data_IF_066929861208
#
_entry.id   IF_066929861208
#
_cell.length_a   1.000
_cell.length_b   1.000
_cell.length_c   1.000
_cell.angle_alpha   90.00
_cell.angle_beta   90.00
_cell.angle_gamma   90.00
#
_symmetry.space_group_name_H-M   'P 1'
#
loop_
_entity.id
_entity.type
_entity.pdbx_description
1 polymer ?
#
# COMPACT_ATOMS: atom_id res chain seq x y z
N UNK A 1 -17.86 -8.48 -21.02
CA UNK A 1 -17.82 -7.40 -19.73
C UNK A 1 -16.97 -6.54 -19.38
N UNK A 2 -17.72 -5.56 -19.73
CA UNK A 2 -17.03 -3.95 -18.93
C UNK A 2 -16.31 -4.04 -17.63
N UNK A 3 -15.18 -3.80 -18.18
CA UNK A 3 -13.96 -3.01 -17.17
C UNK A 3 -13.93 -1.89 -16.16
N UNK A 4 -13.76 -1.84 -14.75
CA UNK A 4 -13.70 -0.39 -14.27
C UNK A 4 -12.91 0.15 -14.60
N UNK A 5 -13.15 1.62 -14.61
CA UNK A 5 -12.31 2.26 -15.26
C UNK A 5 -12.33 3.98 -13.96
N UNK A 6 -11.65 4.48 -13.75
CA UNK A 6 -11.49 5.85 -13.08
C UNK A 6 -10.97 7.30 -13.59
N UNK A 7 -11.08 8.25 -13.38
CA UNK A 7 -11.21 9.39 -14.14
C UNK A 7 -10.81 10.40 -12.68
N UNK A 8 -9.56 10.78 -12.67
CA UNK A 8 -8.95 11.92 -11.82
C UNK A 8 -9.22 13.44 -12.53
N UNK A 9 -9.90 14.22 -11.55
CA UNK A 9 -9.92 15.88 -12.38
C UNK A 9 -9.16 16.54 -11.44
N UNK A 10 -8.07 17.21 -11.69
CA UNK A 10 -7.35 18.25 -10.69
C UNK A 10 -7.75 19.87 -10.90
N UNK A 11 -7.33 20.44 -9.67
CA UNK A 11 -7.03 21.81 -10.06
C UNK A 11 -6.27 22.42 -10.74
N UNK A 12 -5.57 21.82 -11.42
CA UNK A 12 -4.66 22.30 -12.06
C UNK A 12 -4.63 21.87 -13.59
N UNK A 13 -5.76 21.89 -14.03
CA UNK A 13 -6.68 21.15 -15.40
C UNK A 13 -6.16 19.26 -15.82
N UNK A 14 -5.43 19.02 -15.22
CA UNK A 14 -4.78 17.46 -15.03
C UNK A 14 -5.53 16.89 -14.83
N UNK A 15 -6.00 15.90 -16.55
CA UNK A 15 -7.08 14.75 -16.13
C UNK A 15 -6.62 13.40 -16.76
N UNK A 16 -6.47 12.90 -15.51
CA UNK A 16 -5.87 11.12 -15.56
C UNK A 16 -7.33 10.38 -15.91
N UNK A 17 -6.85 9.29 -16.68
CA UNK A 17 -7.79 8.10 -16.74
C UNK A 17 -6.99 7.41 -16.75
N UNK A 18 -7.94 6.27 -15.68
CA UNK A 18 -7.30 4.42 -14.99
C UNK A 18 -8.10 3.76 -15.77
N UNK A 19 -7.57 2.77 -16.41
CA UNK A 19 -7.84 1.96 -17.60
C UNK A 19 -7.35 0.70 -16.58
N UNK A 20 -8.35 -0.57 -16.43
CA UNK A 20 -7.68 -2.03 -16.40
C UNK A 20 -7.06 -2.48 -17.54
N UNK A 21 -5.73 -2.85 -17.63
CA UNK A 21 -5.09 -4.05 -18.43
C UNK A 21 -5.36 -5.31 -17.56
N UNK A 22 -6.19 -6.10 -18.37
CA UNK A 22 -6.36 -7.51 -17.80
C UNK A 22 -5.37 -8.22 -17.92
N UNK A 23 -4.09 -8.11 -19.12
CA UNK A 23 -3.17 -8.85 -19.56
C UNK A 23 -2.02 -8.80 -18.90
N UNK A 24 -2.05 -7.75 -17.79
CA UNK A 24 -0.89 -7.31 -16.40
C UNK A 24 -1.26 -7.80 -15.30
N UNK A 25 -0.33 -8.63 -14.41
CA UNK A 25 -0.49 -9.45 -13.11
C UNK A 25 -0.91 -8.83 -12.20
N UNK A 26 -1.07 -7.13 -11.81
CA UNK A 26 -1.41 -6.64 -10.82
C UNK A 26 -2.79 -6.59 -11.02
N UNK A 27 -3.46 -6.51 -12.22
CA UNK A 27 -4.90 -6.80 -12.20
C UNK A 27 -5.68 -8.01 -11.56
N UNK A 28 -4.73 -9.16 -11.38
CA UNK A 28 -4.77 -10.71 -11.61
C UNK A 28 -5.21 -10.91 -10.22
N UNK A 29 -4.74 -10.14 -8.95
CA UNK A 29 -4.34 -10.62 -7.76
C UNK A 29 -4.99 -9.68 -7.15
N UNK A 30 -5.47 -10.19 -5.54
CA UNK A 30 -6.14 -9.34 -4.47
C UNK A 30 -4.56 -8.19 -3.77
N UNK A 31 -3.56 -8.93 -3.37
CA UNK A 31 -2.24 -8.56 -3.36
C UNK A 31 -1.70 -7.32 -3.77
N UNK A 32 -2.31 -5.69 -3.49
CA UNK A 32 -1.96 -4.55 -4.37
C UNK A 32 -0.40 -4.44 -3.68
N UNK A 33 0.53 -3.53 -4.32
CA UNK A 33 1.68 -3.45 -4.01
C UNK A 33 1.31 -2.37 -3.14
N UNK A 34 0.72 -1.80 -3.04
CA UNK A 34 0.12 -0.05 -1.95
C UNK A 34 -0.82 -1.27 -1.37
N UNK A 35 -1.04 -1.89 -0.67
CA UNK A 35 -1.63 -2.52 0.29
C UNK A 35 -0.65 -3.21 1.30
N UNK A 36 -1.01 -3.60 2.52
CA UNK A 36 -0.22 -4.41 3.42
C UNK A 36 0.50 -3.75 4.21
N UNK A 37 1.35 -4.87 4.97
CA UNK A 37 2.53 -4.02 6.09
C UNK A 37 3.49 -3.45 5.62
N UNK A 38 4.39 -2.30 5.86
CA UNK A 38 5.55 -2.03 5.28
C UNK A 38 6.60 -3.16 5.45
N UNK A 39 7.37 -3.05 4.23
CA UNK A 39 8.65 -3.78 4.16
C UNK A 39 9.68 -4.64 5.30
N UNK A 40 9.46 -2.87 6.20
CA UNK A 40 10.16 -3.08 7.29
C UNK A 40 9.42 -3.78 8.58
N UNK A 41 8.09 -3.81 8.41
CA UNK A 41 7.18 -4.72 9.62
C UNK A 41 7.52 -6.11 9.41
N UNK A 42 7.55 -6.16 7.82
CA UNK A 42 7.42 -7.91 7.30
C UNK A 42 8.51 -8.38 7.70
N UNK A 43 9.93 -7.57 7.49
CA UNK A 43 11.52 -8.14 7.14
C UNK A 43 11.41 -8.33 8.90
N UNK A 44 11.20 -7.74 10.51
CA UNK A 44 10.61 -7.79 11.54
C UNK A 44 10.39 -8.92 11.95
N UNK A 45 9.79 -10.22 11.07
CA UNK A 45 8.78 -11.14 11.63
C UNK A 45 7.50 -11.23 11.98
N UNK A 46 7.02 -10.25 11.79
CA UNK A 46 5.52 -9.67 11.97
C UNK A 46 4.95 -10.32 10.15
N UNK A 47 3.87 -11.64 10.67
CA UNK A 47 2.77 -12.18 10.20
C UNK A 47 1.80 -11.02 10.25
N UNK A 48 1.73 -10.33 8.48
CA UNK A 48 0.31 -9.68 7.81
C UNK A 48 -0.78 -10.45 8.14
N UNK A 49 -1.85 -10.15 9.68
CA UNK A 49 -2.52 -10.86 9.59
C UNK A 49 -4.29 -9.94 8.40
N UNK A 50 -3.74 -8.76 8.33
CA UNK A 50 -4.49 -8.43 7.45
C UNK A 50 -4.69 -8.29 6.05
N UNK A 51 -3.70 -9.19 5.81
CA UNK A 51 -3.06 -9.64 4.45
C UNK A 51 -4.85 -9.72 3.72
N UNK A 52 -5.07 -9.24 2.20
CA UNK A 52 -6.54 -9.54 1.37
C UNK A 52 -6.20 -10.99 1.00
N UNK A 53 -7.63 -11.51 1.15
CA UNK A 53 -7.70 -12.92 1.05
C UNK A 53 -7.72 -13.18 -0.23
N UNK A 54 -7.19 -14.14 -0.93
CA UNK A 54 -6.99 -14.72 -2.40
C UNK A 54 -8.19 -14.05 -3.25
N UNK A 55 -8.46 -14.11 -4.37
CA UNK A 55 -9.63 -13.99 -5.18
C UNK A 55 -10.82 -15.14 -5.31
N UNK A 56 -12.34 -15.16 -5.01
CA UNK A 56 -13.02 -16.17 -4.89
C UNK A 56 -12.75 -17.16 -5.90
N UNK A 57 -12.93 -18.39 -6.08
CA UNK A 57 -13.30 -19.17 -6.87
C UNK A 57 -14.35 -19.68 -7.24
N UNK A 58 -14.85 -20.73 -8.19
CA UNK A 58 -15.71 -21.36 -8.61
C UNK A 58 -15.82 -22.78 -8.35
N UNK A 59 -16.51 -23.70 -8.70
CA UNK A 59 -16.17 -25.17 -8.72
C UNK A 59 -15.10 -25.78 -9.34
N UNK A 60 -15.36 -24.82 -10.23
CA UNK A 60 -14.07 -25.37 -11.74
C UNK A 60 -12.80 -24.85 -11.81
N UNK A 61 -12.70 -24.17 -10.51
CA UNK A 61 -11.34 -23.27 -10.23
C UNK A 61 -11.29 -21.77 -10.94
N UNK A 62 -12.15 -21.62 -11.46
CA UNK A 62 -12.28 -20.18 -12.28
C UNK A 62 -12.40 -18.93 -10.97
N UNK A 63 -11.99 -18.23 -11.21
CA UNK A 63 -12.11 -17.02 -10.62
C UNK A 63 -13.48 -16.47 -11.50
N UNK A 64 -14.21 -15.83 -9.78
CA UNK A 64 -15.80 -15.63 -10.01
C UNK A 64 -16.40 -14.43 -10.41
N UNK A 65 -16.74 -13.92 -10.97
CA UNK A 65 -16.96 -12.45 -11.59
C UNK A 65 -16.64 -11.25 -10.68
N UNK A 66 -17.32 -11.34 -9.20
CA UNK A 66 -16.86 -10.62 -8.07
C UNK A 66 -15.32 -11.23 -7.61
N UNK A 67 -14.72 -11.97 -8.22
CA UNK A 67 -13.31 -12.23 -7.60
C UNK A 67 -12.88 -11.63 -8.92
N UNK A 68 -12.90 -11.89 -10.06
CA UNK A 68 -11.92 -10.92 -11.29
C UNK A 68 -12.37 -8.94 -10.99
N UNK A 69 -13.71 -8.69 -10.30
CA UNK A 69 -13.86 -7.31 -10.23
C UNK A 69 -12.66 -6.82 -8.92
N UNK A 70 -12.83 -8.03 -7.88
CA UNK A 70 -11.97 -7.42 -6.71
C UNK A 70 -10.55 -7.03 -6.92
N UNK A 71 -10.07 -8.02 -7.96
CA UNK A 71 -8.61 -8.02 -8.75
C UNK A 71 -7.91 -6.90 -9.36
N UNK A 72 -9.33 -6.44 -10.23
CA UNK A 72 -9.62 -5.31 -11.01
C UNK A 72 -9.55 -3.43 -10.01
N UNK A 73 -10.51 -4.12 -9.38
CA UNK A 73 -9.83 -2.56 -8.19
C UNK A 73 -8.99 -2.67 -7.35
N UNK A 74 -8.22 -3.90 -6.79
CA UNK A 74 -7.28 -3.30 -6.20
C UNK A 74 -5.95 -3.11 -7.44
N UNK A 75 -5.74 -3.74 -8.92
CA UNK A 75 -4.86 -3.03 -9.50
C UNK A 75 -5.09 -1.26 -9.63
N UNK A 76 -6.11 -0.98 -9.56
CA UNK A 76 -6.81 0.27 -10.07
C UNK A 76 -6.51 1.16 -8.85
N UNK A 77 -6.77 0.57 -7.87
CA UNK A 77 -6.35 1.11 -6.27
C UNK A 77 -4.82 1.72 -6.23
N UNK A 78 -4.10 0.85 -6.66
CA UNK A 78 -2.43 0.42 -6.62
C UNK A 78 -2.65 1.67 -7.90
N UNK A 79 -2.58 1.96 -8.94
CA UNK A 79 -2.51 3.31 -9.74
C UNK A 79 -2.97 4.50 -9.42
N UNK A 80 -4.45 4.69 -8.53
CA UNK A 80 -4.34 5.76 -8.11
C UNK A 80 -3.13 6.24 -6.78
N UNK A 81 -3.21 5.12 -5.99
CA UNK A 81 -2.42 5.37 -5.39
C UNK A 81 -0.96 5.94 -5.57
N UNK A 82 -0.32 5.23 -6.38
CA UNK A 82 1.20 5.62 -6.75
C UNK A 82 1.10 6.80 -7.72
N UNK A 83 -0.24 7.59 -8.23
CA UNK A 83 -0.30 9.04 -9.03
C UNK A 83 -0.34 9.61 -7.92
N UNK A 84 -1.31 9.47 -6.68
CA UNK A 84 -1.47 10.68 -5.97
C UNK A 84 -0.17 10.64 -4.96
N UNK A 85 0.81 9.76 -4.75
CA UNK A 85 2.05 9.91 -4.25
C UNK A 85 2.91 10.32 -4.92
N UNK A 86 3.06 10.22 -6.17
CA UNK A 86 3.67 11.03 -7.19
C UNK A 86 3.68 12.43 -7.01
N UNK A 87 2.29 12.16 -7.57
CA UNK A 87 2.43 14.13 -7.31
C UNK A 87 2.33 14.72 -6.02
N UNK A 88 2.23 14.17 -4.90
CA UNK A 88 2.25 14.84 -3.57
C UNK A 88 3.77 14.83 -3.54
N UNK A 89 4.90 13.84 -4.27
CA UNK A 89 6.07 13.80 -3.91
C UNK A 89 7.11 15.07 -4.66
N UNK A 90 6.10 15.42 -6.16
CA UNK A 90 6.22 16.75 -6.86
C UNK A 90 5.73 17.76 -6.22
N UNK A 91 4.97 17.65 -5.87
CA UNK A 91 4.78 19.26 -4.46
C UNK A 91 5.23 19.42 -3.54
N UNK A 92 6.24 18.60 -2.96
CA UNK A 92 6.86 18.19 -1.87
C UNK A 92 8.67 19.28 -2.64
N UNK A 93 9.16 18.67 -3.53
CA UNK A 93 10.12 18.79 -4.17
C UNK A 93 10.21 20.12 -4.96
N UNK A 94 9.17 20.89 -4.92
CA UNK A 94 8.81 22.57 -5.36
C UNK A 94 9.06 23.46 -4.19
N UNK A 95 8.91 23.13 -2.76
CA UNK A 95 9.15 23.75 -1.79
C UNK A 95 11.16 23.66 -1.70
N UNK A 96 11.58 24.93 -1.36
CA UNK A 96 12.93 25.02 -1.36
C UNK A 96 13.82 24.45 0.00
N UNK A 97 14.29 23.88 -0.26
CA UNK A 97 15.87 22.96 0.80
C UNK A 97 15.43 23.02 2.07
N UNK A 98 14.91 22.20 2.70
CA UNK A 98 15.12 21.81 4.25
C UNK A 98 15.72 20.74 4.08
N UNK A 99 16.63 20.42 3.14
CA UNK A 99 17.33 19.24 2.85
C UNK A 99 18.61 18.81 3.56
N UNK A 100 18.82 19.32 4.61
CA UNK A 100 19.83 19.53 6.06
C UNK A 100 19.61 18.68 7.02
N UNK A 101 18.12 18.81 7.21
CA UNK A 101 17.67 18.01 8.33
C UNK A 101 16.82 16.71 7.69
N UNK A 102 16.63 15.93 6.50
CA UNK A 102 16.25 15.38 6.00
C UNK A 102 16.92 14.15 6.67
N UNK A 103 17.97 13.85 6.00
CA UNK A 103 18.99 12.47 7.13
C UNK A 103 18.71 12.21 8.61
N UNK A 104 18.54 13.20 9.02
CA UNK A 104 18.43 13.32 10.28
C UNK A 104 16.89 13.00 10.98
N UNK A 105 15.87 13.52 10.00
CA UNK A 105 14.84 12.89 10.34
C UNK A 105 14.33 11.90 9.90
N UNK A 106 15.08 11.26 8.66
CA UNK A 106 14.87 9.40 8.42
C UNK A 106 15.74 8.81 9.26
N UNK A 107 16.16 9.09 9.81
CA UNK A 107 17.38 8.20 10.85
C UNK A 107 16.60 8.49 12.36
N UNK A 108 15.91 9.31 12.69
CA UNK A 108 14.45 9.24 13.88
C UNK A 108 13.50 8.80 13.81
N UNK A 109 13.05 8.80 12.51
CA UNK A 109 11.75 7.72 11.90
C UNK A 109 12.33 6.58 12.24
N UNK A 110 13.37 6.44 11.74
CA UNK A 110 13.80 4.66 11.46
C UNK A 110 13.87 4.16 13.07
N UNK A 111 14.81 5.04 14.21
CA UNK A 111 14.75 4.60 15.40
C UNK A 111 13.56 4.51 15.95
N UNK A 112 12.47 5.73 15.70
CA UNK A 112 10.98 5.41 16.25
C UNK A 112 10.35 4.60 16.31
N UNK A 113 10.82 4.03 14.84
CA UNK A 113 9.76 2.36 14.47
C UNK A 113 10.85 1.65 14.36
N UNK A 114 11.84 1.55 15.17
CA UNK A 114 12.29 0.17 15.45
C UNK A 114 12.07 0.28 17.03
N UNK A 115 12.13 1.36 17.86
CA UNK A 115 11.83 1.21 19.17
C UNK A 115 10.28 0.78 19.38
N UNK A 116 9.29 1.05 18.93
CA UNK A 116 7.97 1.06 18.73
C UNK A 116 7.73 -0.40 18.27
N UNK A 117 8.64 -1.26 17.19
CA UNK A 117 8.84 -2.34 16.89
C UNK A 117 9.36 -3.51 17.10
N UNK A 118 10.44 -3.36 18.60
CA UNK A 118 10.92 -4.51 19.52
C UNK A 118 9.75 -4.17 20.65
N UNK A 119 8.80 -3.16 20.69
CA UNK A 119 7.84 -3.35 21.23
C UNK A 119 8.12 -4.02 23.01
N UNK A 120 8.44 -3.43 23.69
CA UNK A 120 9.00 -3.45 25.26
C UNK A 120 8.17 -4.57 25.82
N UNK A 121 9.20 -5.90 25.44
CA UNK A 121 8.66 -7.50 26.73
C UNK A 121 9.66 -6.99 27.84
N UNK A 122 8.93 -5.98 28.72
CA UNK A 122 9.65 -5.74 29.99
C UNK A 122 8.73 -6.70 30.62
N UNK A 123 9.31 -7.50 31.27
CA UNK A 123 8.74 -8.85 31.85
C UNK A 123 7.91 -8.39 33.54
N UNK A 124 6.78 -7.98 33.25
CA UNK A 124 6.03 -8.41 34.59
C UNK A 124 6.05 -9.34 34.94
N UNK A 125 7.06 -10.18 36.02
CA UNK A 125 7.61 -10.92 36.59
C UNK A 125 6.53 -10.21 37.98
N UNK A 126 5.48 -10.56 37.91
CA UNK A 126 5.03 -10.51 38.89
C UNK A 126 4.97 -11.59 40.15
N UNK A 127 6.35 -11.16 40.94
CA UNK A 127 6.83 -11.90 41.88
C UNK A 127 6.72 -10.61 42.98
N UNK A 128 5.74 -10.70 44.06
CA UNK A 128 5.91 -9.49 45.51
C UNK A 128 4.32 -9.77 46.08
N UNK A 129 4.16 -10.92 46.67
CA UNK A 129 3.29 -10.60 48.24
C UNK A 129 2.39 -11.36 48.13
#
# INVERSE_FOLDING_TARGET
MLLPTAKYCGSDAETVKFEVNPADARYQTTDGRTTGASPYVLNAGQVDRDRPSEPRRDANGKITALGELRTRLTGLQDDINEFLTQRMELAKGKKPKLQGNQAKQEERIENEIKELLDGGDGEDDADGL
#
